data_IF_726978502661
#
_entry.id   IF_726978502661
#
_cell.length_a   1.000
_cell.length_b   1.000
_cell.length_c   1.000
_cell.angle_alpha   90.00
_cell.angle_beta   90.00
_cell.angle_gamma   90.00
#
_symmetry.space_group_name_H-M   'P 1'
#
loop_
_entity.id
_entity.type
_entity.pdbx_description
1 polymer ?
#
# COMPACT_ATOMS: atom_id res chain seq x y z
N UNK A 1 51.04 53.60 56.20
CA UNK A 1 51.49 54.62 54.93
C UNK A 1 50.63 54.07 53.95
N UNK A 2 49.46 55.02 53.16
CA UNK A 2 49.32 55.57 52.40
C UNK A 2 48.83 54.56 51.33
N UNK A 3 47.52 54.48 51.11
CA UNK A 3 47.06 55.34 49.81
C UNK A 3 47.15 54.41 48.11
N UNK A 4 46.23 54.28 47.56
CA UNK A 4 45.74 54.59 46.97
C UNK A 4 44.76 54.03 46.04
N UNK A 5 43.14 54.34 45.90
CA UNK A 5 42.25 53.96 44.83
C UNK A 5 42.40 54.38 43.23
N UNK A 6 42.15 53.41 42.71
CA UNK A 6 40.89 53.67 41.74
C UNK A 6 40.75 52.36 40.58
N UNK A 7 39.75 52.44 41.05
CA UNK A 7 38.36 52.33 40.44
C UNK A 7 38.60 52.14 38.73
N UNK A 8 37.02 51.27 38.62
CA UNK A 8 36.45 51.61 36.63
C UNK A 8 36.74 50.54 36.06
N UNK A 9 36.41 49.73 35.24
CA UNK A 9 34.87 50.17 34.67
C UNK A 9 34.12 48.64 34.14
N UNK A 10 32.83 48.35 34.76
CA UNK A 10 32.24 47.51 33.95
C UNK A 10 31.76 47.69 32.27
N UNK A 11 32.27 46.19 31.89
CA UNK A 11 31.68 46.56 30.51
C UNK A 11 30.83 44.71 30.66
N UNK A 12 29.32 45.03 30.70
CA UNK A 12 28.55 43.83 31.16
C UNK A 12 28.34 43.42 29.21
N UNK A 13 28.84 42.46 28.76
CA UNK A 13 28.57 42.38 27.28
C UNK A 13 27.54 41.39 27.40
N UNK A 14 26.35 41.62 27.55
CA UNK A 14 25.11 40.78 27.50
C UNK A 14 25.06 40.37 25.84
N UNK A 15 25.59 39.23 25.60
CA UNK A 15 24.90 38.83 24.41
C UNK A 15 23.54 38.20 24.07
N UNK A 16 22.62 39.60 23.61
CA UNK A 16 21.21 38.46 23.31
C UNK A 16 21.29 37.83 22.60
N UNK A 17 21.12 36.92 22.58
CA UNK A 17 20.59 35.31 22.16
C UNK A 17 19.33 36.12 21.28
N UNK A 18 19.36 35.70 20.37
CA UNK A 18 18.21 36.26 19.39
C UNK A 18 17.47 34.77 19.79
N UNK A 19 16.83 34.57 20.40
CA UNK A 19 15.45 33.72 20.39
C UNK A 19 15.10 33.90 18.92
N UNK A 20 15.16 32.46 18.00
CA UNK A 20 14.52 32.64 16.61
C UNK A 20 13.09 31.70 17.08
N UNK A 21 12.08 32.45 17.16
CA UNK A 21 10.83 32.42 17.24
C UNK A 21 10.94 31.43 15.94
N UNK A 22 10.79 30.20 15.90
CA UNK A 22 10.27 29.55 14.47
C UNK A 22 8.62 29.15 14.89
N UNK A 23 8.15 30.09 14.08
CA UNK A 23 6.81 30.56 14.08
C UNK A 23 6.35 29.63 12.53
N UNK A 24 7.10 28.36 12.16
CA UNK A 24 6.31 27.81 11.30
C UNK A 24 4.57 27.73 12.07
N UNK A 25 3.73 28.57 11.18
CA UNK A 25 2.51 28.25 11.13
C UNK A 25 1.85 26.80 11.01
N UNK A 26 1.14 26.21 11.44
CA UNK A 26 0.87 24.79 11.87
C UNK A 26 0.16 24.32 10.50
N UNK A 27 0.78 23.58 9.80
CA UNK A 27 0.51 23.03 8.71
C UNK A 27 -1.11 22.38 8.72
N UNK A 28 -1.60 22.96 7.91
CA UNK A 28 -3.37 23.12 7.77
C UNK A 28 -3.38 21.56 7.38
N UNK A 29 -4.03 20.67 7.93
CA UNK A 29 -4.43 19.43 7.50
C UNK A 29 -4.81 19.81 5.71
N UNK A 30 -4.47 18.82 4.89
CA UNK A 30 -4.97 18.38 3.71
C UNK A 30 -6.33 18.74 2.96
N UNK A 31 -6.82 19.91 2.71
CA UNK A 31 -8.27 19.34 2.57
C UNK A 31 -8.35 18.13 1.64
N UNK A 32 -9.19 17.58 2.12
CA UNK A 32 -10.26 16.11 1.49
C UNK A 32 -11.20 16.02 0.67
N UNK A 33 -11.62 16.42 -0.55
CA UNK A 33 -13.02 16.43 -0.88
C UNK A 33 -13.83 15.27 -1.41
N UNK A 34 -13.12 14.08 -1.76
CA UNK A 34 -13.64 12.87 -2.09
C UNK A 34 -14.32 11.97 -1.18
N UNK A 35 -14.33 12.17 0.30
CA UNK A 35 -15.10 11.23 1.33
C UNK A 35 -14.59 10.48 1.82
N UNK A 36 -13.35 10.22 0.79
CA UNK A 36 -12.64 8.51 1.02
C UNK A 36 -12.16 8.82 2.76
N UNK A 37 -12.28 7.09 2.91
CA UNK A 37 -11.35 6.76 3.81
C UNK A 37 -10.20 6.95 4.06
N UNK A 38 -9.59 7.86 4.15
CA UNK A 38 -7.93 7.47 4.63
C UNK A 38 -6.89 8.08 6.09
N UNK A 39 -6.45 7.08 5.69
CA UNK A 39 -5.09 6.92 7.10
C UNK A 39 -3.65 7.24 6.42
N UNK A 40 -2.87 8.38 7.48
CA UNK A 40 -1.30 8.60 6.96
C UNK A 40 -0.49 8.11 8.29
N UNK A 41 0.34 7.14 8.25
CA UNK A 41 0.78 6.76 9.67
C UNK A 41 2.30 6.87 9.07
N UNK A 42 3.11 6.97 10.59
CA UNK A 42 4.47 6.56 10.76
C UNK A 42 4.24 5.13 10.70
N UNK A 43 5.89 4.56 10.06
CA UNK A 43 6.11 3.20 10.22
C UNK A 43 6.63 2.89 11.64
N UNK A 44 7.79 3.93 11.85
CA UNK A 44 8.80 3.95 12.85
C UNK A 44 7.78 3.55 14.07
N UNK A 45 7.04 4.50 14.66
CA UNK A 45 6.01 5.10 15.91
C UNK A 45 4.90 5.04 15.97
N UNK A 46 3.80 3.94 14.73
CA UNK A 46 2.73 3.58 14.75
C UNK A 46 1.94 4.96 14.55
N UNK A 47 2.24 6.23 14.80
CA UNK A 47 1.51 7.60 14.74
C UNK A 47 0.50 7.78 13.85
N UNK A 48 -0.75 7.68 13.96
CA UNK A 48 -1.26 8.13 12.95
C UNK A 48 -1.52 9.93 12.76
N UNK A 49 -1.03 10.39 11.82
CA UNK A 49 -0.90 12.12 11.76
C UNK A 49 -2.34 12.62 10.78
N UNK A 50 -3.05 11.58 10.07
CA UNK A 50 -4.78 11.83 8.92
C UNK A 50 -5.28 10.30 9.38
N UNK A 51 -6.33 10.58 9.47
CA UNK A 51 -7.33 9.73 9.67
C UNK A 51 -8.68 10.13 9.23
N UNK A 52 -9.25 9.77 8.42
CA UNK A 52 -11.04 10.66 8.02
C UNK A 52 -11.50 9.14 7.93
N UNK A 53 -11.28 7.91 8.33
CA UNK A 53 -12.07 6.42 8.60
C UNK A 53 -12.55 6.42 10.00
N UNK A 54 -12.20 7.08 11.16
CA UNK A 54 -12.68 7.06 12.04
C UNK A 54 -13.30 5.76 12.90
N UNK A 55 -12.38 4.45 12.21
CA UNK A 55 -12.19 3.20 13.18
C UNK A 55 -13.96 2.09 11.92
N UNK A 56 -14.13 3.34 10.86
CA UNK A 56 -15.23 2.82 9.67
C UNK A 56 -15.04 0.82 9.44
N UNK A 57 -15.38 0.22 9.46
CA UNK A 57 -15.26 -0.89 9.11
C UNK A 57 -15.30 -0.53 7.05
N UNK A 58 -14.59 -1.48 6.34
CA UNK A 58 -14.31 -1.27 5.11
C UNK A 58 -14.19 -2.94 4.92
N UNK A 59 -14.13 -3.17 3.20
CA UNK A 59 -13.74 -4.48 2.81
C UNK A 59 -12.35 -4.24 2.36
N UNK A 60 -11.78 -5.84 2.72
CA UNK A 60 -10.07 -5.39 2.37
C UNK A 60 -9.45 -5.49 1.42
N UNK A 61 -10.33 -5.70 0.57
CA UNK A 61 -9.72 -5.50 -1.01
C UNK A 61 -8.50 -5.85 -1.35
N UNK A 62 -7.68 -4.98 -2.32
CA UNK A 62 -6.49 -5.00 -2.25
C UNK A 62 -5.16 -4.97 -1.27
N UNK A 63 -5.73 -4.93 -0.29
CA UNK A 63 -4.75 -4.75 0.88
C UNK A 63 -4.79 -6.11 1.67
N UNK A 64 -5.82 -6.90 1.29
CA UNK A 64 -5.73 -8.70 1.25
C UNK A 64 -4.16 -9.08 0.27
N UNK A 65 -4.01 -8.57 -0.71
CA UNK A 65 -3.18 -9.08 -1.70
C UNK A 65 -1.43 -9.19 -0.82
N UNK A 66 -1.14 -7.78 -0.17
CA UNK A 66 -0.29 -7.53 0.92
C UNK A 66 0.24 -8.34 1.80
N UNK A 67 -1.03 -8.95 2.74
CA UNK A 67 -0.66 -9.89 3.66
C UNK A 67 -0.49 -10.86 2.65
N UNK A 68 -0.96 -11.78 2.24
CA UNK A 68 -1.03 -12.44 1.13
C UNK A 68 0.51 -12.91 0.52
N UNK A 69 0.76 -11.56 -0.02
CA UNK A 69 2.54 -11.42 -0.31
C UNK A 69 3.58 -11.71 0.55
N UNK A 70 3.48 -11.25 1.82
CA UNK A 70 4.24 -11.10 3.19
C UNK A 70 3.85 -12.88 3.56
N UNK A 71 3.10 -13.53 3.81
CA UNK A 71 3.21 -14.77 4.42
C UNK A 71 3.78 -15.40 3.18
N UNK A 72 3.78 -15.36 2.51
CA UNK A 72 4.00 -16.53 1.02
C UNK A 72 5.56 -15.96 0.59
N UNK A 73 5.97 -14.58 0.82
CA UNK A 73 7.37 -14.33 1.04
C UNK A 73 8.02 -15.08 1.89
N UNK A 74 7.31 -15.39 3.37
CA UNK A 74 8.12 -15.57 4.83
C UNK A 74 7.93 -17.28 4.54
N UNK A 75 6.99 -17.78 3.93
CA UNK A 75 6.75 -19.57 3.45
C UNK A 75 7.76 -19.88 2.33
N UNK A 76 7.97 -19.24 1.41
CA UNK A 76 8.77 -19.52 0.62
C UNK A 76 10.52 -19.96 0.71
N UNK A 77 10.61 -21.04 -0.02
CA UNK A 77 12.03 -21.30 0.21
C UNK A 77 12.94 -20.64 -0.76
N UNK A 78 12.61 -19.89 -1.40
CA UNK A 78 13.42 -18.76 -2.24
C UNK A 78 12.57 -18.23 -3.52
N UNK A 79 12.71 -17.06 -3.76
CA UNK A 79 12.45 -16.56 -4.78
C UNK A 79 12.28 -16.75 -6.37
N UNK A 80 13.45 -17.31 -6.60
CA UNK A 80 14.17 -18.33 -7.99
C UNK A 80 13.48 -19.36 -8.23
N UNK A 81 12.78 -20.15 -7.30
CA UNK A 81 12.17 -21.46 -7.21
C UNK A 81 10.84 -21.84 -8.33
N UNK A 82 10.99 -22.44 -9.00
CA UNK A 82 9.87 -22.43 -10.02
C UNK A 82 8.84 -23.00 -9.32
N UNK A 83 7.38 -22.56 -9.72
CA UNK A 83 5.72 -22.78 -9.24
C UNK A 83 5.19 -23.39 -10.80
N UNK A 84 4.99 -24.64 -10.46
CA UNK A 84 3.75 -25.29 -11.34
C UNK A 84 2.68 -24.75 -10.90
N UNK A 85 1.49 -24.24 -11.83
CA UNK A 85 0.26 -23.60 -11.82
C UNK A 85 -0.87 -24.69 -11.13
N UNK A 86 -1.61 -24.97 -10.13
CA UNK A 86 -2.32 -25.89 -10.02
C UNK A 86 -3.53 -25.44 -10.70
N UNK A 87 -4.63 -26.65 -11.40
CA UNK A 87 -5.93 -26.41 -11.48
C UNK A 87 -6.89 -25.68 -10.34
N UNK A 88 -6.41 -26.44 -8.96
CA UNK A 88 -7.30 -26.13 -7.86
C UNK A 88 -7.03 -24.65 -7.27
N UNK A 89 -5.63 -24.35 -7.26
CA UNK A 89 -5.31 -22.62 -7.42
C UNK A 89 -6.04 -21.75 -8.32
N UNK A 90 -6.67 -22.11 -9.89
CA UNK A 90 -7.26 -21.21 -9.89
C UNK A 90 -9.23 -21.23 -9.78
N UNK A 91 -9.53 -22.27 -9.17
CA UNK A 91 -10.95 -21.67 -8.50
C UNK A 91 -11.24 -21.07 -7.45
N UNK A 92 -12.71 -20.05 -7.71
CA UNK A 92 -12.52 -18.78 -7.03
C UNK A 92 -12.15 -18.14 -6.53
N UNK A 93 -11.47 -17.59 -7.88
CA UNK A 93 -10.39 -16.31 -7.57
C UNK A 93 -11.30 -15.28 -8.65
N UNK A 94 -12.43 -15.10 -8.92
CA UNK A 94 -13.60 -14.18 -9.77
C UNK A 94 -13.66 -15.02 -11.33
N UNK A 95 -13.52 -14.16 -12.04
CA UNK A 95 -14.11 -14.44 -13.63
C UNK A 95 -13.22 -13.51 -14.29
N UNK A 96 -12.43 -13.81 -15.63
CA UNK A 96 -11.76 -12.91 -15.99
C UNK A 96 -12.44 -11.79 -16.63
N UNK A 97 -11.90 -10.82 -16.54
CA UNK A 97 -12.25 -9.56 -17.61
C UNK A 97 -13.23 -8.57 -16.43
N UNK A 98 -13.44 -9.00 -15.06
CA UNK A 98 -14.19 -8.60 -14.28
C UNK A 98 -13.19 -7.40 -13.62
N UNK A 99 -13.60 -6.14 -13.14
CA UNK A 99 -12.96 -5.15 -13.03
C UNK A 99 -11.85 -5.63 -11.55
N UNK A 100 -13.02 -6.37 -10.26
CA UNK A 100 -12.76 -6.98 -9.36
C UNK A 100 -12.14 -7.97 -8.80
N UNK A 101 -11.87 -8.87 -10.27
CA UNK A 101 -10.67 -9.91 -10.04
C UNK A 101 -9.96 -9.76 -11.11
N UNK A 102 -8.81 -8.80 -11.65
CA UNK A 102 -7.52 -8.56 -12.45
C UNK A 102 -7.36 -10.31 -12.66
N UNK A 103 -6.84 -10.81 -13.58
CA UNK A 103 -6.07 -11.89 -13.64
C UNK A 103 -5.01 -11.96 -14.71
N UNK A 104 -3.72 -12.24 -14.54
CA UNK A 104 -2.82 -12.80 -16.02
C UNK A 104 -3.87 -13.46 -16.82
N UNK A 105 -4.16 -14.07 -16.61
CA UNK A 105 -4.46 -15.97 -17.27
C UNK A 105 -4.11 -17.20 -17.27
N UNK A 106 -3.65 -17.21 -16.06
CA UNK A 106 -2.32 -18.38 -16.07
C UNK A 106 -3.52 -19.62 -15.73
N UNK A 107 -2.73 -20.97 -16.37
CA UNK A 107 -3.47 -21.90 -16.93
C UNK A 107 -2.87 -22.62 -16.04
N UNK A 108 -3.36 -24.02 -15.59
CA UNK A 108 -3.19 -25.14 -15.29
C UNK A 108 -2.20 -26.09 -16.01
N UNK A 109 -0.81 -25.90 -15.06
CA UNK A 109 0.39 -26.24 -15.88
C UNK A 109 1.56 -25.68 -16.32
N UNK A 110 1.32 -24.26 -16.42
CA UNK A 110 2.09 -22.77 -16.74
C UNK A 110 2.84 -22.89 -15.63
N UNK A 111 4.25 -22.45 -15.72
CA UNK A 111 5.16 -22.41 -14.54
C UNK A 111 5.47 -20.94 -14.48
N UNK A 112 5.93 -20.46 -13.33
CA UNK A 112 6.28 -18.76 -13.04
C UNK A 112 7.39 -19.27 -12.03
N UNK A 113 8.61 -18.32 -11.46
CA UNK A 113 8.86 -18.35 -10.71
C UNK A 113 8.24 -17.71 -8.90
N UNK A 114 8.48 -18.06 -8.14
CA UNK A 114 8.36 -17.06 -7.07
C UNK A 114 8.06 -16.15 -7.09
N UNK A 115 8.56 -15.64 -7.23
CA UNK A 115 9.24 -13.80 -7.30
C UNK A 115 8.45 -13.60 -8.99
N UNK A 116 8.38 -14.38 -9.82
CA UNK A 116 6.83 -13.32 -10.63
C UNK A 116 5.87 -14.02 -10.78
N UNK A 117 5.25 -14.75 -9.59
CA UNK A 117 3.85 -14.43 -8.52
C UNK A 117 4.16 -13.53 -8.06
N UNK A 118 4.98 -13.02 -7.20
CA UNK A 118 4.91 -11.81 -6.18
C UNK A 118 4.31 -10.70 -6.98
N UNK A 119 5.25 -10.81 -8.57
CA UNK A 119 5.12 -9.40 -9.43
C UNK A 119 4.08 -9.86 -9.81
N UNK A 120 3.52 -10.56 -10.03
CA UNK A 120 1.83 -10.61 -10.81
C UNK A 120 1.02 -10.18 -9.55
N UNK A 121 0.89 -10.37 -8.51
CA UNK A 121 0.50 -10.26 -7.25
C UNK A 121 0.29 -8.65 -6.64
N UNK A 122 1.56 -8.22 -6.99
CA UNK A 122 1.78 -7.03 -6.46
C UNK A 122 1.49 -5.71 -7.32
N UNK A 123 2.17 -6.03 -8.56
CA UNK A 123 2.47 -4.74 -9.51
C UNK A 123 0.83 -4.77 -10.67
N UNK A 124 0.18 -5.81 -10.47
CA UNK A 124 -0.85 -6.18 -11.45
C UNK A 124 -2.09 -6.24 -10.61
N UNK A 125 -2.26 -7.03 -9.25
CA UNK A 125 -2.95 -7.48 -8.38
C UNK A 125 -3.86 -8.31 -8.93
N UNK A 126 -3.26 -9.09 -9.70
CA UNK A 126 -3.40 -10.60 -10.51
C UNK A 126 -3.85 -11.58 -9.63
N UNK A 127 -5.51 -12.19 -9.38
CA UNK A 127 -5.78 -13.11 -8.20
C UNK A 127 -5.29 -14.70 -8.84
N UNK A 128 -5.46 -14.49 -9.78
CA UNK A 128 -4.92 -16.05 -10.36
C UNK A 128 -3.34 -16.14 -9.82
N UNK A 129 -2.44 -15.20 -10.39
CA UNK A 129 -0.99 -15.41 -9.68
C UNK A 129 -0.88 -15.33 -7.64
N UNK A 130 -2.22 -14.83 -7.01
CA UNK A 130 -1.85 -14.63 -6.04
C UNK A 130 -2.38 -15.61 -5.35
N UNK A 131 -3.12 -16.30 -5.78
CA UNK A 131 -3.78 -17.79 -5.25
C UNK A 131 -2.77 -18.77 -5.77
N UNK A 132 -2.27 -18.95 -6.71
CA UNK A 132 -1.45 -19.76 -7.28
C UNK A 132 -0.09 -19.46 -6.07
N UNK A 133 0.54 -18.65 -6.00
CA UNK A 133 1.60 -18.35 -4.90
C UNK A 133 0.83 -18.81 -3.71
N UNK A 134 -0.27 -18.18 -2.94
CA UNK A 134 -0.61 -19.25 -1.69
C UNK A 134 -0.78 -20.50 -1.78
N UNK A 135 -0.95 -21.01 -2.76
CA UNK A 135 -1.46 -22.21 -3.01
C UNK A 135 -0.16 -23.30 -2.80
N UNK A 136 0.89 -22.41 -3.61
CA UNK A 136 1.98 -23.45 -4.16
C UNK A 136 2.98 -23.36 -2.92
N UNK A 137 3.13 -22.16 -1.91
CA UNK A 137 3.76 -22.47 -0.47
C UNK A 137 3.12 -23.04 0.69
N UNK A 138 1.83 -23.13 0.31
CA UNK A 138 1.08 -23.75 1.60
C UNK A 138 1.19 -25.36 1.29
N UNK A 139 1.79 -25.74 0.39
CA UNK A 139 1.25 -27.29 -0.22
C UNK A 139 -0.19 -27.57 -0.86
N UNK A 140 -0.98 -26.54 -1.11
CA UNK A 140 -1.97 -26.76 -1.19
C UNK A 140 -3.19 -26.57 -0.23
N UNK A 141 -3.00 -26.16 0.52
CA UNK A 141 -3.41 -25.63 1.82
C UNK A 141 -4.29 -24.82 1.94
N UNK A 142 -5.20 -23.76 1.40
CA UNK A 142 -5.62 -22.66 0.91
C UNK A 142 -6.25 -22.25 2.59
N UNK A 143 -6.65 -23.40 3.03
CA UNK A 143 -7.35 -22.70 4.37
C UNK A 143 -6.61 -22.73 5.12
N UNK A 144 -5.54 -23.63 5.54
CA UNK A 144 -4.91 -23.19 6.31
C UNK A 144 -3.54 -22.45 6.02
N UNK A 145 -3.79 -21.86 5.05
CA UNK A 145 -2.89 -20.33 4.57
C UNK A 145 -4.07 -19.11 5.27
N UNK A 146 -5.07 -18.97 5.24
CA UNK A 146 -6.01 -17.79 5.40
C UNK A 146 -6.02 -17.78 6.64
N UNK A 147 -5.99 -18.89 7.64
CA UNK A 147 -5.99 -18.78 8.75
C UNK A 147 -4.11 -18.48 9.12
N UNK A 148 -3.73 -18.71 8.73
CA UNK A 148 -2.29 -17.99 9.15
C UNK A 148 -2.52 -16.75 8.45
N UNK A 149 -3.03 -16.15 7.61
CA UNK A 149 -3.25 -14.90 7.19
C UNK A 149 -3.84 -13.96 8.26
N UNK A 150 -4.75 -14.49 8.99
CA UNK A 150 -5.78 -13.74 10.58
C UNK A 150 -4.90 -13.69 11.59
N UNK A 151 -4.09 -14.69 11.60
CA UNK A 151 -2.88 -14.75 12.99
C UNK A 151 -2.23 -13.90 12.43
N UNK A 152 -1.58 -13.49 11.62
CA UNK A 152 -0.30 -12.52 11.14
C UNK A 152 -0.90 -10.95 11.29
N UNK A 153 -2.24 -11.02 10.97
CA UNK A 153 -3.20 -9.91 11.18
C UNK A 153 -3.10 -9.48 12.65
N UNK A 154 -3.57 -10.28 13.53
CA UNK A 154 -3.59 -10.22 15.24
C UNK A 154 -1.80 -9.95 15.47
N UNK A 155 -0.88 -10.80 15.01
CA UNK A 155 0.29 -10.15 15.56
C UNK A 155 1.17 -8.93 14.93
N UNK A 156 0.14 -8.48 14.03
CA UNK A 156 0.63 -7.19 13.46
C UNK A 156 0.16 -5.70 14.42
N UNK A 157 -1.27 -6.27 14.99
CA UNK A 157 -2.20 -5.58 16.25
C UNK A 157 -3.28 -5.14 15.28
N UNK A 158 -3.67 -5.54 14.45
CA UNK A 158 -5.04 -5.58 13.52
C UNK A 158 -6.00 -6.08 14.51
N UNK A 159 -6.92 -5.42 15.06
CA UNK A 159 -8.05 -5.75 16.31
C UNK A 159 -9.48 -5.96 15.04
N UNK A 160 -9.51 -5.50 14.10
CA UNK A 160 -11.02 -5.33 13.25
C UNK A 160 -10.54 -5.91 12.29
N UNK A 161 -9.80 -7.05 11.87
CA UNK A 161 -9.76 -7.54 10.56
C UNK A 161 -9.58 -8.89 10.58
N UNK A 162 -10.57 -9.17 9.70
CA UNK A 162 -10.71 -10.73 8.88
C UNK A 162 -10.58 -11.21 7.62
N UNK A 163 -9.32 -11.99 7.12
CA UNK A 163 -9.74 -12.48 5.72
C UNK A 163 -10.33 -13.98 5.58
N UNK A 164 -11.05 -13.85 4.33
CA UNK A 164 -11.76 -15.32 4.15
C UNK A 164 -11.17 -15.94 2.73
N UNK A 165 -9.99 -15.59 2.12
CA UNK A 165 -9.74 -15.51 0.90
C UNK A 165 -8.20 -15.24 0.40
N UNK A 166 -7.47 -15.37 -0.21
CA UNK A 166 -6.42 -15.02 -0.61
C UNK A 166 -5.98 -13.64 -0.97
N UNK A 167 -7.41 -13.18 -2.11
CA UNK A 167 -6.87 -12.26 -2.91
C UNK A 167 -8.08 -11.24 -2.60
N UNK A 168 -8.69 -10.89 -2.24
CA UNK A 168 -9.68 -9.58 -1.51
C UNK A 168 -10.71 -9.57 -2.40
N UNK A 169 -11.17 -10.51 -2.81
CA UNK A 169 -12.29 -10.70 -3.57
C UNK A 169 -13.29 -11.22 -3.01
N UNK A 170 -14.31 -9.83 -2.82
CA UNK A 170 -15.56 -9.74 -2.23
C UNK A 170 -16.37 -10.94 -2.10
N UNK A 171 -16.69 -11.51 -1.21
CA UNK A 171 -17.56 -12.25 -0.20
C UNK A 171 -18.60 -11.98 0.52
N UNK A 172 -18.89 -11.13 1.30
CA UNK A 172 -19.57 -10.18 2.07
C UNK A 172 -19.17 -10.24 3.52
N UNK A 173 -18.25 -11.52 3.72
CA UNK A 173 -17.81 -12.12 5.37
C UNK A 173 -16.19 -11.33 5.69
N UNK A 174 -15.08 -10.31 4.68
CA UNK A 174 -14.43 -10.08 4.76
C UNK A 174 -14.43 -8.80 5.12
N UNK A 175 -13.55 -8.06 6.86
CA UNK A 175 -13.58 -6.96 6.74
C UNK A 175 -12.45 -6.51 7.30
N UNK A 176 -12.14 -5.19 7.19
CA UNK A 176 -10.69 -4.60 8.03
C UNK A 176 -11.52 -2.94 8.15
N UNK A 177 -10.23 -2.35 9.15
CA UNK A 177 -10.22 -0.67 8.97
C UNK A 177 -9.34 -0.23 8.58
N UNK A 178 -9.47 1.10 8.14
CA UNK A 178 -8.61 1.77 7.06
C UNK A 178 -7.09 2.07 8.33
N UNK A 179 -7.27 2.15 9.21
CA UNK A 179 -5.79 2.13 10.35
C UNK A 179 -5.38 0.38 10.57
N UNK A 180 -6.20 -0.68 10.53
CA UNK A 180 -5.79 -1.64 10.50
C UNK A 180 -4.70 -1.83 8.94
N UNK A 181 -5.54 -1.25 7.46
CA UNK A 181 -5.04 -1.31 6.73
C UNK A 181 -3.40 -0.39 6.89
N UNK A 182 -3.14 0.08 7.32
CA UNK A 182 -2.18 0.73 7.76
C UNK A 182 -0.98 0.20 8.36
N UNK A 183 -1.64 -0.63 9.98
CA UNK A 183 -0.66 -1.15 10.13
C UNK A 183 -0.05 -2.63 9.21
N UNK A 184 -0.94 -2.78 8.44
CA UNK A 184 -0.51 -3.28 7.37
C UNK A 184 0.56 -3.47 6.92
N UNK A 185 0.40 -2.21 5.90
CA UNK A 185 1.22 -1.56 5.30
C UNK A 185 2.50 -1.39 5.68
N UNK A 186 2.72 -0.83 7.03
CA UNK A 186 3.99 -0.94 7.27
C UNK A 186 4.69 -1.40 8.13
N UNK A 187 3.47 -3.34 8.29
CA UNK A 187 4.26 -4.05 8.42
C UNK A 187 5.04 -4.13 7.25
N UNK A 188 4.61 -4.51 5.58
CA UNK A 188 4.46 -4.39 4.29
C UNK A 188 6.19 -4.17 3.94
N UNK A 189 6.11 -1.98 4.59
CA UNK A 189 7.53 -1.36 4.63
C UNK A 189 8.62 -2.01 4.69
N UNK A 190 8.44 -3.01 5.42
CA UNK A 190 10.05 -3.36 6.48
C UNK A 190 10.37 -4.37 5.29
N UNK A 191 9.62 -5.17 4.51
CA UNK A 191 10.27 -6.17 3.38
C UNK A 191 10.71 -5.46 2.46
N UNK A 192 11.55 -4.86 2.75
CA UNK A 192 12.67 -4.26 1.29
C UNK A 192 12.33 -5.05 -0.19
N UNK A 193 12.25 -6.24 -0.05
CA UNK A 193 12.64 -7.25 -1.41
C UNK A 193 11.22 -6.77 -1.87
N UNK A 194 10.13 -7.10 -1.22
CA UNK A 194 8.71 -6.69 -1.49
C UNK A 194 8.03 -5.42 -2.44
N UNK A 195 9.14 -4.64 -0.92
CA UNK A 195 8.41 -3.20 -1.40
C UNK A 195 9.87 -2.86 -2.83
N UNK A 196 10.45 -2.98 -3.15
CA UNK A 196 11.09 -2.93 -4.21
C UNK A 196 10.82 -4.09 -5.31
N UNK A 197 10.12 -5.11 -5.41
CA UNK A 197 9.27 -5.57 -6.26
C UNK A 197 8.15 -4.77 -6.93
N UNK A 198 6.91 -4.45 -5.87
CA UNK A 198 6.07 -3.49 -5.87
C UNK A 198 6.28 -2.19 -6.67
N UNK A 199 7.16 -1.55 -6.46
CA UNK A 199 8.00 -0.31 -6.99
C UNK A 199 8.17 -0.65 -8.37
N UNK A 200 8.25 -1.53 -9.07
CA UNK A 200 8.27 -1.44 -10.39
C UNK A 200 7.40 -1.53 -11.02
N UNK A 201 7.46 -0.66 -12.32
CA UNK A 201 6.95 -0.30 -13.36
C UNK A 201 6.36 -1.24 -14.48
N UNK A 202 7.05 -2.05 -14.25
CA UNK A 202 6.81 -3.60 -15.00
C UNK A 202 7.53 -4.30 -15.11
N UNK A 203 6.80 -5.67 -15.62
CA UNK A 203 7.69 -7.22 -15.18
C UNK A 203 7.61 -7.86 -16.20
N UNK A 204 8.19 -9.14 -16.78
CA UNK A 204 7.90 -10.03 -17.50
C UNK A 204 7.69 -11.45 -17.13
N UNK A 205 6.74 -11.72 -17.80
CA UNK A 205 6.21 -13.43 -17.53
C UNK A 205 5.66 -14.03 -18.88
N UNK A 206 6.42 -15.10 -18.80
CA UNK A 206 5.66 -15.90 -20.38
C UNK A 206 5.94 -14.90 -21.33
N UNK A 207 7.23 -14.19 -21.39
CA UNK A 207 7.66 -13.81 -22.37
C UNK A 207 6.85 -12.23 -22.97
N UNK A 208 5.65 -11.66 -21.87
CA UNK A 208 4.81 -10.54 -22.20
C UNK A 208 5.28 -9.39 -21.25
N UNK A 209 5.75 -8.01 -21.28
CA UNK A 209 5.81 -7.54 -20.31
C UNK A 209 4.05 -6.98 -19.88
N UNK A 210 4.26 -6.85 -18.51
CA UNK A 210 2.91 -6.72 -17.48
C UNK A 210 3.39 -4.85 -17.09
N UNK A 211 2.35 -4.35 -16.72
CA UNK A 211 2.29 -3.00 -16.43
C UNK A 211 1.86 -2.84 -15.42
N UNK A 212 2.12 -2.38 -14.26
CA UNK A 212 1.55 -1.91 -13.06
C UNK A 212 0.37 -1.29 -13.21
N UNK A 213 -0.58 -1.38 -12.32
CA UNK A 213 -1.94 -1.27 -11.71
C UNK A 213 -1.56 -0.35 -10.98
N UNK A 214 -0.81 0.12 -10.40
CA UNK A 214 -0.48 1.45 -8.83
C UNK A 214 0.04 3.18 -10.01
N UNK A 215 -0.85 3.78 -10.94
CA UNK A 215 -0.81 4.85 -11.96
C UNK A 215 0.54 5.49 -10.84
N UNK A 216 0.45 5.44 -9.60
CA UNK A 216 1.70 6.53 -9.03
C UNK A 216 3.11 6.36 -9.56
N UNK A 217 3.31 5.22 -9.97
CA UNK A 217 4.50 4.44 -10.25
C UNK A 217 4.65 4.63 -12.00
N UNK A 218 3.47 4.83 -13.02
CA UNK A 218 3.19 5.20 -14.58
C UNK A 218 3.18 6.38 -15.05
N UNK A 219 4.45 7.33 -15.58
CA UNK A 219 3.90 8.29 -16.13
C UNK A 219 2.90 8.27 -17.32
N UNK A 220 2.81 7.23 -17.93
CA UNK A 220 2.01 6.95 -19.36
C UNK A 220 0.61 6.70 -19.06
N UNK A 221 0.77 6.07 -18.00
CA UNK A 221 -0.83 5.74 -17.99
C UNK A 221 -2.02 7.22 -17.36
N UNK A 222 -1.39 7.56 -16.61
CA UNK A 222 -1.98 8.70 -16.02
C UNK A 222 -1.22 10.32 -15.28
N UNK A 223 -1.21 10.90 -16.95
CA UNK A 223 -0.48 12.20 -16.95
C UNK A 223 -0.80 13.21 -15.40
N UNK A 224 0.11 13.72 -14.51
CA UNK A 224 0.00 14.68 -13.76
C UNK A 224 -0.45 13.92 -12.13
N UNK A 225 -0.56 12.12 -12.17
CA UNK A 225 -0.52 11.56 -10.70
C UNK A 225 0.58 10.87 -10.07
N UNK A 226 1.69 10.72 -10.95
CA UNK A 226 3.07 10.23 -10.68
C UNK A 226 3.54 10.99 -9.59
N UNK A 227 3.71 9.84 -8.48
CA UNK A 227 4.83 10.15 -7.41
C UNK A 227 6.09 10.07 -7.13
N UNK A 228 7.07 10.69 -7.61
CA UNK A 228 8.25 10.15 -7.88
C UNK A 228 9.26 9.15 -6.83
N UNK A 229 8.83 9.48 -5.63
CA UNK A 229 9.04 9.59 -4.08
C UNK A 229 8.41 8.60 -3.72
N UNK A 230 7.17 8.09 -4.40
CA UNK A 230 6.19 6.45 -3.58
C UNK A 230 7.20 5.72 -3.38
N UNK A 231 6.97 4.94 -2.87
CA UNK A 231 7.45 3.72 -2.48
C UNK A 231 6.34 2.44 -2.55
N UNK A 232 6.26 1.88 -4.45
CA UNK A 232 5.43 0.55 -4.59
C UNK A 232 3.85 0.60 -3.84
N UNK A 233 3.88 -0.63 -3.16
CA UNK A 233 2.94 -1.32 -2.76
C UNK A 233 1.27 -1.61 -3.48
N UNK A 234 0.32 -1.20 -3.40
CA UNK A 234 -0.95 -1.52 -4.63
C UNK A 234 -1.89 -0.90 -4.76
N UNK A 235 -2.44 -1.14 -5.87
CA UNK A 235 -3.52 -0.83 -6.46
C UNK A 235 -4.59 -1.66 -6.72
N UNK A 236 -6.14 -1.36 -6.43
CA UNK A 236 -6.98 -2.17 -6.67
C UNK A 236 -8.59 -1.47 -6.37
N UNK A 237 -9.30 -2.13 -7.40
CA UNK A 237 -10.80 -1.57 -7.43
C UNK A 237 -11.65 -2.77 -7.21
N UNK A 238 -12.66 -2.75 -6.39
CA UNK A 238 -13.93 -3.69 -6.28
C UNK A 238 -15.04 -3.81 -7.36
N UNK A 239 -15.55 -2.32 -7.56
CA UNK A 239 -15.97 -2.33 -8.53
C UNK A 239 -16.32 -1.56 -9.64
N UNK A 240 -16.91 -1.22 -10.86
CA UNK A 240 -17.07 -0.41 -11.75
C UNK A 240 -16.54 1.10 -11.65
N UNK A 241 -16.94 1.26 -10.40
CA UNK A 241 -17.91 2.94 -10.08
C UNK A 241 -17.16 3.46 -8.87
N UNK A 242 -16.62 2.54 -7.17
CA UNK A 242 -16.28 3.23 -6.50
C UNK A 242 -15.42 1.99 -5.57
N UNK A 243 -14.94 2.04 -4.33
CA UNK A 243 -14.42 1.24 -4.08
C UNK A 243 -12.74 0.40 -4.36
N UNK A 244 -12.21 1.77 -5.10
CA UNK A 244 -11.02 1.38 -5.22
C UNK A 244 -9.90 2.04 -3.63
N UNK A 245 -8.59 0.87 -3.62
CA UNK A 245 -7.99 1.21 -2.77
C UNK A 245 -6.72 1.38 -3.41
N UNK A 246 -6.02 2.65 -2.75
CA UNK A 246 -4.55 2.82 -2.88
C UNK A 246 -4.27 3.06 -1.78
N UNK A 247 -2.84 2.13 -2.04
CA UNK A 247 -1.67 2.22 -0.57
C UNK A 247 -0.55 1.93 -1.63
N UNK A 248 0.43 2.92 -0.65
CA UNK A 248 1.65 3.46 -0.99
C UNK A 248 2.30 3.87 0.42
N UNK A 249 3.95 3.57 0.26
CA UNK A 249 4.89 4.47 1.42
C UNK A 249 5.47 5.84 0.73
N UNK A 250 5.80 6.47 1.26
CA UNK A 250 6.98 7.14 0.89
C UNK A 250 8.07 7.57 2.45
N UNK A 251 9.08 8.51 2.17
CA UNK A 251 9.77 9.22 3.18
C UNK A 251 9.93 10.11 3.45
N UNK A 252 9.82 10.85 4.52
CA UNK A 252 10.84 12.34 4.68
C UNK A 252 11.14 11.99 5.98
N UNK A 253 12.44 13.38 5.67
CA UNK A 253 13.24 13.14 6.83
C UNK A 253 13.86 12.06 7.27
N UNK A 254 14.07 11.10 6.69
CA UNK A 254 14.49 9.45 6.81
C UNK A 254 13.25 8.65 7.77
N UNK A 255 12.12 9.31 8.01
CA UNK A 255 11.09 8.33 8.34
C UNK A 255 10.14 7.89 7.18
N UNK A 256 9.69 7.07 7.42
CA UNK A 256 8.50 5.95 6.51
C UNK A 256 7.45 6.55 6.91
N UNK A 257 6.56 6.48 5.94
CA UNK A 257 5.39 7.21 5.94
C UNK A 257 4.55 5.64 5.16
N UNK A 258 3.60 5.79 5.66
CA UNK A 258 2.63 4.63 5.11
C UNK A 258 1.02 5.75 4.46
N UNK A 259 0.51 5.22 3.39
CA UNK A 259 -0.50 6.37 2.76
C UNK A 259 -1.23 5.36 2.47
N UNK A 260 -2.64 5.20 3.25
CA UNK A 260 -4.03 4.43 2.82
C UNK A 260 -4.87 4.97 2.28
N UNK A 261 -5.59 4.71 1.59
CA UNK A 261 -6.93 5.47 0.51
C UNK A 261 -7.88 3.93 0.40
N UNK A 262 -8.85 3.99 1.19
CA UNK A 262 -9.83 2.85 0.76
C UNK A 262 -11.46 3.98 0.36
N UNK A 263 -11.96 3.07 -0.43
CA UNK A 263 -13.26 3.22 -0.94
C UNK A 263 -13.39 4.87 -1.68
N UNK A 264 -12.70 5.31 -2.47
CA UNK A 264 -12.22 6.22 -2.75
C UNK A 264 -12.92 5.86 -4.55
N UNK A 265 -13.54 6.67 -5.50
CA UNK A 265 -13.70 7.33 -7.08
C UNK A 265 -12.80 6.31 -7.33
N UNK A 266 -12.76 5.21 -8.73
CA UNK A 266 -12.31 4.58 -8.85
C UNK A 266 -12.03 4.80 -10.61
N UNK A 267 -11.56 4.26 -11.76
CA UNK A 267 -11.68 4.00 -12.82
C UNK A 267 -13.09 3.80 -13.56
N UNK A 268 -13.59 4.38 -13.89
CA UNK A 268 -14.97 4.24 -14.75
C UNK A 268 -14.36 3.17 -16.51
N UNK A 269 -15.49 2.27 -16.69
CA UNK A 269 -15.20 2.36 -17.96
C UNK A 269 -16.05 2.61 -18.64
N UNK A 270 -16.17 3.29 -20.23
CA UNK A 270 -17.54 3.89 -20.65
C UNK A 270 -17.65 2.78 -21.69
N UNK A 271 -18.91 2.79 -22.11
CA UNK A 271 -19.72 1.60 -23.05
C UNK A 271 -18.91 1.49 -24.83
N UNK A 272 -17.84 3.01 -24.63
CA UNK A 272 -17.18 2.24 -25.96
C UNK A 272 -15.94 2.54 -26.06
N UNK A 273 -15.43 1.79 -24.67
CA UNK A 273 -14.17 0.62 -24.28
C UNK A 273 -13.17 2.05 -23.63
N UNK A 274 -13.38 3.07 -23.33
CA UNK A 274 -12.23 3.89 -22.91
C UNK A 274 -12.60 4.19 -21.32
N UNK A 275 -11.79 4.84 -20.95
CA UNK A 275 -11.61 4.90 -19.38
C UNK A 275 -11.28 6.22 -18.91
N UNK A 276 -11.62 6.81 -17.90
CA UNK A 276 -11.47 7.89 -17.45
C UNK A 276 -11.53 7.59 -15.71
N UNK A 277 -11.18 8.26 -15.05
CA UNK A 277 -10.86 8.42 -13.67
C UNK A 277 -11.33 9.86 -13.06
N UNK A 278 -12.65 9.77 -12.19
CA UNK A 278 -13.21 11.15 -11.93
C UNK A 278 -12.33 12.00 -11.32
N UNK A 279 -12.68 13.36 -11.55
CA UNK A 279 -11.92 14.44 -11.45
C UNK A 279 -11.27 14.65 -9.69
N UNK A 280 -12.13 13.77 -9.24
CA UNK A 280 -11.67 13.85 -7.48
C UNK A 280 -11.96 12.04 -7.41
N UNK A 281 -10.93 11.56 -7.21
CA UNK A 281 -10.25 10.07 -6.87
C UNK A 281 -9.32 10.26 -6.23
N UNK A 282 -8.67 8.57 -5.81
CA UNK A 282 -7.68 8.58 -5.19
C UNK A 282 -6.69 9.13 -5.51
N UNK A 283 -6.38 8.90 -6.88
CA UNK A 283 -4.61 9.19 -6.69
C UNK A 283 -4.47 11.08 -6.94
N UNK A 284 -5.99 11.87 -7.17
CA UNK A 284 -5.96 13.17 -6.27
C UNK A 284 -5.55 13.31 -5.30
N UNK A 285 -6.23 12.88 -4.36
CA UNK A 285 -5.98 13.15 -2.41
C UNK A 285 -4.84 12.48 -2.32
N UNK A 286 -4.35 11.15 -3.24
CA UNK A 286 -3.23 10.83 -2.59
C UNK A 286 -1.96 11.67 -2.94
N UNK A 287 -2.27 12.65 -4.22
CA UNK A 287 -1.09 13.56 -4.66
C UNK A 287 -1.62 15.17 -3.40
N UNK A 288 -1.95 15.09 -2.80
CA UNK A 288 -2.62 15.73 -1.80
C UNK A 288 -2.12 15.90 -0.71
N UNK A 289 -2.31 14.49 -0.31
CA UNK A 289 -1.40 14.07 1.35
C UNK A 289 -0.12 13.85 0.91
N UNK A 290 0.59 13.23 0.08
CA UNK A 290 1.56 13.34 0.07
C UNK A 290 2.61 14.02 -0.30
N UNK A 291 2.17 15.61 -0.59
CA UNK A 291 2.78 16.64 -0.81
C UNK A 291 2.37 17.77 0.77
N UNK A 292 1.83 17.29 1.48
CA UNK A 292 1.78 17.55 2.63
C UNK A 292 2.50 16.90 3.96
#
# INVERSE_FOLDING_TARGET
DVSNASSVSDVSDVSSQAVVSDTSEPETEPVITSGNAIVVMSVETGQILLNTANGREVDPTCATKLMTAMLAFDMANGLDNQVTVDAEALKNIGKKGDISAPMLGLRAGNTATVRQLLQATLISAANDACNALAYSVSGGDIAGFVEKMNARATEIGCEHTYFTNTTGLYDGEAYTTVEDVAKIAAAFYRYNTLLDISSQPTYVIGGSTIHTKNYLRSETLMRGCTIRESKGMIAGQRTDKSDYCLITAGESDGIGYVYVIMEAAGEIRNTDGTREFPKENAYADMKKIFNW
#
